data_IF_730867825401
#
_entry.id   IF_730867825401
#
_cell.length_a   1.000
_cell.length_b   1.000
_cell.length_c   1.000
_cell.angle_alpha   90.00
_cell.angle_beta   90.00
_cell.angle_gamma   90.00
#
_symmetry.space_group_name_H-M   'P 1'
#
loop_
_entity.id
_entity.type
_entity.pdbx_description
1 polymer ?
#
# COMPACT_ATOMS: atom_id res chain seq x y z
N UNK A 1 26.10 30.36 53.22
CA UNK A 1 27.23 29.88 53.42
C UNK A 1 26.67 28.44 53.54
N UNK A 2 26.65 27.22 53.10
CA UNK A 2 26.42 26.11 53.11
C UNK A 2 26.21 24.72 52.37
N UNK A 3 27.38 24.69 51.73
CA UNK A 3 27.88 23.85 50.55
C UNK A 3 26.89 22.50 51.46
N UNK A 4 26.19 21.87 50.61
CA UNK A 4 25.73 20.28 50.69
C UNK A 4 26.18 19.14 49.38
N UNK A 5 27.23 18.42 49.60
CA UNK A 5 28.00 17.53 48.95
C UNK A 5 26.81 16.48 48.56
N UNK A 6 26.26 15.96 47.33
CA UNK A 6 25.77 14.60 46.89
C UNK A 6 26.51 13.72 46.91
N UNK A 7 26.95 12.52 47.09
CA UNK A 7 27.36 11.37 46.77
C UNK A 7 26.79 10.91 45.78
N UNK A 8 27.44 10.17 44.91
CA UNK A 8 26.99 9.36 43.52
C UNK A 8 26.88 7.76 44.35
N UNK A 9 25.72 7.43 43.78
CA UNK A 9 26.12 5.68 44.39
C UNK A 9 26.09 5.02 43.30
N UNK A 10 26.61 4.28 42.89
CA UNK A 10 26.96 3.72 41.18
C UNK A 10 26.35 2.45 41.32
N UNK A 11 25.38 2.06 41.38
CA UNK A 11 24.85 0.66 41.64
C UNK A 11 25.12 -0.20 39.99
N UNK A 12 25.83 -1.25 40.32
CA UNK A 12 26.24 -2.33 39.54
C UNK A 12 24.93 -2.99 38.76
N UNK A 13 24.99 -3.33 37.71
CA UNK A 13 24.01 -4.26 36.77
C UNK A 13 24.27 -5.58 37.55
N UNK A 14 23.34 -6.68 37.18
CA UNK A 14 23.30 -7.75 37.11
C UNK A 14 23.54 -8.35 36.14
N UNK A 15 25.01 -9.57 36.33
CA UNK A 15 25.36 -10.68 34.55
C UNK A 15 24.11 -11.66 34.65
N UNK A 16 23.49 -11.40 32.99
CA UNK A 16 22.76 -12.44 32.35
C UNK A 16 23.46 -13.54 32.59
N UNK A 17 22.74 -14.99 33.03
CA UNK A 17 22.88 -16.48 32.35
C UNK A 17 22.38 -16.67 31.62
N UNK A 18 23.21 -17.36 30.22
CA UNK A 18 22.34 -18.39 29.20
C UNK A 18 22.02 -19.54 30.04
N UNK A 19 20.96 -19.77 28.89
CA UNK A 19 20.11 -20.66 29.27
C UNK A 19 21.12 -21.60 28.31
N UNK A 20 21.18 -22.96 28.93
CA UNK A 20 21.81 -24.03 28.25
C UNK A 20 20.81 -24.97 27.21
N UNK A 21 21.24 -25.36 26.24
CA UNK A 21 21.36 -25.97 24.80
C UNK A 21 20.54 -27.39 25.42
N UNK A 22 19.25 -27.76 25.18
CA UNK A 22 18.46 -28.75 25.18
C UNK A 22 18.89 -29.59 23.39
N UNK A 23 19.70 -30.76 24.01
CA UNK A 23 19.88 -31.98 22.68
C UNK A 23 18.55 -32.72 22.58
N UNK A 24 17.96 -32.51 21.61
CA UNK A 24 17.28 -33.72 21.54
C UNK A 24 17.71 -34.99 20.37
N UNK A 25 17.74 -36.27 21.03
CA UNK A 25 18.23 -37.30 20.61
C UNK A 25 17.29 -37.83 19.87
N UNK A 26 17.47 -38.65 18.46
CA UNK A 26 16.69 -39.21 17.42
C UNK A 26 16.97 -40.24 18.07
N UNK A 27 15.54 -41.17 17.85
CA UNK A 27 15.47 -42.53 17.94
C UNK A 27 15.20 -43.05 16.87
N UNK A 28 15.90 -44.13 16.52
CA UNK A 28 15.71 -44.60 15.13
C UNK A 28 14.95 -45.85 15.24
N UNK A 29 14.33 -46.32 14.46
CA UNK A 29 13.17 -47.67 14.42
C UNK A 29 13.04 -48.01 13.22
N UNK A 30 14.15 -49.35 12.61
CA UNK A 30 14.22 -50.22 11.36
C UNK A 30 12.86 -50.99 10.79
N UNK A 31 13.64 -50.96 9.52
CA UNK A 31 13.33 -52.20 8.71
C UNK A 31 12.08 -52.55 8.16
N UNK A 32 11.92 -52.78 7.08
CA UNK A 32 11.20 -53.87 6.28
C UNK A 32 12.17 -53.99 4.70
N UNK A 33 12.33 -55.26 4.44
CA UNK A 33 12.97 -54.98 3.10
C UNK A 33 12.20 -56.25 1.46
N UNK A 34 12.97 -54.94 0.52
CA UNK A 34 12.50 -55.79 -0.57
C UNK A 34 11.52 -56.53 -1.33
N UNK A 35 11.39 -56.60 -2.69
CA UNK A 35 12.70 -57.48 -3.61
C UNK A 35 13.32 -56.58 -4.86
N UNK A 36 14.16 -57.03 -5.56
CA UNK A 36 15.41 -57.31 -6.16
C UNK A 36 14.24 -57.58 -7.42
N UNK A 37 14.30 -56.83 -8.66
CA UNK A 37 13.97 -57.15 -10.48
C UNK A 37 14.69 -56.55 -11.18
N UNK A 38 15.76 -57.51 -11.78
CA UNK A 38 16.55 -57.83 -13.04
C UNK A 38 16.31 -56.82 -13.72
N UNK A 39 18.08 -56.32 -13.69
CA UNK A 39 18.40 -56.17 -14.93
C UNK A 39 18.18 -56.10 -17.04
N UNK A 40 17.77 -55.33 -17.45
CA UNK A 40 18.38 -55.55 -18.91
C UNK A 40 19.03 -54.99 -19.33
N UNK A 41 20.02 -55.56 -20.38
CA UNK A 41 20.71 -55.17 -20.79
C UNK A 41 20.54 -54.32 -22.29
N UNK A 42 20.86 -52.41 -22.75
CA UNK A 42 20.55 -52.50 -24.09
C UNK A 42 21.46 -51.48 -24.51
N UNK A 43 22.24 -51.94 -25.26
CA UNK A 43 23.44 -51.08 -26.28
C UNK A 43 23.84 -49.69 -26.08
N UNK A 44 24.85 -49.97 -25.98
CA UNK A 44 25.74 -48.28 -26.42
C UNK A 44 25.26 -47.77 -27.83
N UNK A 45 24.76 -46.39 -27.55
CA UNK A 45 24.99 -45.39 -29.03
C UNK A 45 25.71 -44.22 -28.43
N UNK A 46 26.25 -44.03 -29.48
CA UNK A 46 27.70 -42.34 -29.00
C UNK A 46 26.90 -41.36 -28.60
N UNK A 47 27.79 -40.44 -27.92
CA UNK A 47 27.02 -39.48 -27.65
C UNK A 47 27.05 -38.27 -28.60
N UNK A 48 25.60 -37.65 -28.44
CA UNK A 48 25.56 -36.80 -29.22
C UNK A 48 26.37 -35.00 -28.99
N UNK A 49 26.44 -34.46 -29.22
CA UNK A 49 26.81 -33.32 -28.49
C UNK A 49 25.72 -32.64 -27.73
N UNK A 50 25.78 -31.30 -26.55
CA UNK A 50 24.84 -31.12 -26.44
C UNK A 50 24.55 -29.78 -27.11
N UNK A 51 23.53 -30.01 -27.08
CA UNK A 51 22.62 -28.83 -28.10
C UNK A 51 22.46 -27.81 -26.96
N UNK A 52 22.74 -26.48 -27.18
CA UNK A 52 22.73 -25.42 -26.32
C UNK A 52 21.19 -25.19 -25.58
N UNK A 53 20.98 -24.98 -24.78
CA UNK A 53 19.50 -24.87 -23.99
C UNK A 53 19.02 -23.86 -24.52
N UNK A 54 17.85 -23.46 -25.40
CA UNK A 54 17.25 -22.89 -26.02
C UNK A 54 16.06 -22.13 -24.88
N UNK A 55 17.04 -21.40 -23.99
CA UNK A 55 16.15 -20.86 -22.71
C UNK A 55 15.07 -20.00 -23.37
N UNK A 56 14.01 -20.35 -23.54
CA UNK A 56 12.67 -19.47 -23.69
C UNK A 56 12.25 -18.73 -22.48
N UNK A 57 12.68 -17.60 -22.89
CA UNK A 57 12.63 -16.21 -21.73
C UNK A 57 11.27 -16.49 -20.47
N UNK A 58 11.21 -16.71 -19.61
CA UNK A 58 10.12 -16.51 -18.47
C UNK A 58 9.37 -15.70 -19.28
N UNK A 59 8.25 -15.54 -18.76
CA UNK A 59 7.19 -14.41 -18.97
C UNK A 59 7.72 -13.25 -18.32
N UNK A 60 7.91 -13.13 -17.01
CA UNK A 60 9.28 -12.38 -16.14
C UNK A 60 10.39 -11.71 -16.84
N UNK A 61 11.26 -12.76 -17.14
CA UNK A 61 11.77 -11.89 -18.16
C UNK A 61 11.96 -11.10 -19.40
N UNK A 62 10.90 -11.76 -19.88
CA UNK A 62 9.85 -10.96 -21.00
C UNK A 62 10.19 -9.78 -20.89
N UNK A 63 9.11 -9.63 -19.66
CA UNK A 63 8.53 -8.21 -19.25
C UNK A 63 9.52 -7.44 -18.71
N UNK A 64 10.97 -7.68 -18.17
CA UNK A 64 12.09 -7.06 -17.43
C UNK A 64 12.97 -6.53 -18.99
N UNK A 65 12.91 -7.29 -19.77
CA UNK A 65 13.67 -7.22 -21.05
C UNK A 65 12.77 -6.10 -22.05
N UNK A 66 11.07 -5.93 -21.98
CA UNK A 66 10.77 -5.43 -23.01
C UNK A 66 10.45 -3.58 -22.07
N UNK A 67 10.47 -3.83 -21.21
CA UNK A 67 10.71 -2.30 -20.40
C UNK A 67 11.75 -1.56 -20.04
N UNK A 68 12.39 -1.00 -21.23
CA UNK A 68 13.71 0.02 -20.96
C UNK A 68 13.24 1.17 -21.36
N UNK A 69 13.73 2.39 -20.83
CA UNK A 69 13.59 3.46 -21.35
C UNK A 69 14.30 4.18 -22.85
N UNK A 70 13.33 4.34 -23.53
CA UNK A 70 13.69 4.56 -25.56
C UNK A 70 13.85 6.04 -25.47
N UNK A 71 13.30 7.30 -24.50
CA UNK A 71 12.82 8.32 -24.45
C UNK A 71 14.02 9.14 -23.84
N UNK A 72 14.56 10.26 -24.58
CA UNK A 72 15.34 11.07 -24.00
C UNK A 72 14.78 12.30 -23.55
N UNK A 73 13.88 13.26 -23.62
CA UNK A 73 13.21 14.24 -23.33
C UNK A 73 11.53 13.91 -22.88
N UNK A 74 11.22 14.47 -21.58
CA UNK A 74 9.83 14.39 -21.19
C UNK A 74 9.40 15.51 -20.96
N UNK A 75 8.31 15.92 -21.48
CA UNK A 75 7.68 17.24 -21.40
C UNK A 75 6.46 16.99 -20.88
N UNK A 76 5.64 18.24 -20.31
CA UNK A 76 4.28 18.35 -20.12
C UNK A 76 3.46 19.22 -21.07
N UNK A 77 2.77 18.76 -21.81
CA UNK A 77 2.29 19.75 -23.17
C UNK A 77 0.82 19.94 -23.01
N UNK A 78 0.53 21.39 -22.59
CA UNK A 78 -0.56 21.79 -22.44
C UNK A 78 -1.53 21.62 -24.24
N UNK A 79 -2.72 21.23 -24.31
CA UNK A 79 -3.58 20.78 -25.38
C UNK A 79 -4.43 22.25 -25.49
N UNK A 80 -4.97 22.18 -26.38
CA UNK A 80 -5.54 23.38 -27.36
C UNK A 80 -6.62 23.33 -26.52
N UNK A 81 -7.51 22.76 -25.61
CA UNK A 81 -8.34 22.50 -25.05
C UNK A 81 -8.32 22.98 -23.39
N UNK A 82 -7.05 23.08 -22.82
CA UNK A 82 -6.27 23.11 -21.43
C UNK A 82 -6.34 21.93 -21.08
N UNK A 83 -6.58 21.03 -21.18
CA UNK A 83 -6.08 19.79 -21.10
C UNK A 83 -4.57 19.19 -20.92
N UNK A 84 -3.67 18.39 -20.19
CA UNK A 84 -2.41 18.38 -19.50
C UNK A 84 -2.22 16.82 -20.76
N UNK A 85 -1.36 16.86 -21.51
CA UNK A 85 -0.50 15.32 -22.00
C UNK A 85 1.03 15.64 -21.77
N UNK A 86 1.43 14.18 -21.32
CA UNK A 86 2.36 13.95 -21.15
C UNK A 86 3.72 13.58 -22.43
N UNK A 87 4.76 13.95 -22.61
CA UNK A 87 4.72 13.89 -24.02
C UNK A 87 6.64 12.83 -23.51
N UNK A 88 7.02 11.99 -23.98
CA UNK A 88 8.45 11.10 -23.86
C UNK A 88 8.61 11.41 -25.44
N UNK A 89 9.70 12.35 -25.62
CA UNK A 89 10.15 13.05 -26.62
C UNK A 89 8.97 13.90 -27.63
N UNK A 90 8.55 13.05 -28.69
CA UNK A 90 7.31 13.77 -29.78
C UNK A 90 5.77 12.84 -29.47
N UNK A 91 6.00 11.84 -28.20
CA UNK A 91 5.31 10.73 -28.36
C UNK A 91 3.92 11.02 -26.73
N UNK A 92 3.05 11.04 -27.36
CA UNK A 92 1.66 11.00 -25.88
C UNK A 92 2.03 9.89 -25.12
N UNK A 93 2.60 9.77 -23.74
CA UNK A 93 2.31 8.64 -23.10
C UNK A 93 0.91 8.44 -23.01
N UNK A 94 0.83 6.98 -22.81
CA UNK A 94 -0.21 6.03 -23.09
C UNK A 94 -0.51 5.10 -21.58
N UNK A 95 -1.51 5.05 -21.43
CA UNK A 95 -2.09 3.64 -20.18
C UNK A 95 -1.72 2.19 -20.68
N UNK A 96 -1.62 1.71 -19.59
CA UNK A 96 -1.97 0.04 -19.99
C UNK A 96 -2.97 -0.09 -21.04
N UNK A 97 -3.98 0.29 -21.32
CA UNK A 97 -4.70 -0.42 -21.70
C UNK A 97 -4.77 0.62 -23.49
N UNK A 98 -3.48 1.68 -23.94
CA UNK A 98 -3.34 2.04 -25.02
C UNK A 98 -4.05 3.08 -24.93
N UNK A 99 -5.00 3.81 -24.36
CA UNK A 99 -5.87 4.92 -24.55
C UNK A 99 -4.40 6.01 -23.88
N UNK A 100 -4.67 7.20 -24.63
CA UNK A 100 -3.37 8.67 -24.40
C UNK A 100 -3.83 8.93 -22.88
N UNK A 101 -2.78 9.22 -22.14
CA UNK A 101 -2.99 9.69 -20.81
C UNK A 101 -3.05 11.28 -20.95
N UNK A 102 -4.40 11.75 -20.72
CA UNK A 102 -4.48 12.65 -20.71
C UNK A 102 -4.92 13.40 -19.53
N UNK A 103 -5.14 15.01 -18.69
CA UNK A 103 -5.21 15.36 -17.55
C UNK A 103 -6.29 16.45 -17.61
N UNK A 104 -7.13 16.89 -16.77
CA UNK A 104 -7.74 17.95 -16.65
C UNK A 104 -7.08 18.88 -16.64
N UNK A 105 -7.72 20.27 -16.99
CA UNK A 105 -6.65 21.45 -17.12
C UNK A 105 -6.62 21.77 -15.78
N UNK A 106 -6.77 21.75 -14.48
CA UNK A 106 -6.48 21.68 -13.07
C UNK A 106 -5.77 20.96 -12.47
N UNK A 107 -5.35 20.20 -13.35
CA UNK A 107 -4.33 18.77 -12.49
C UNK A 107 -2.82 19.15 -13.20
N UNK A 108 -2.12 20.35 -13.38
CA UNK A 108 -0.74 20.70 -13.95
C UNK A 108 0.22 19.73 -12.85
N UNK A 109 0.04 20.14 -11.17
CA UNK A 109 0.80 19.58 -10.64
C UNK A 109 0.78 18.05 -10.65
N UNK A 110 -0.14 17.29 -10.81
CA UNK A 110 -0.05 15.82 -11.33
C UNK A 110 0.39 15.51 -12.52
N UNK A 111 0.15 16.18 -13.66
CA UNK A 111 0.99 16.08 -14.93
C UNK A 111 3.07 16.31 -15.28
N UNK A 112 3.11 17.57 -14.19
CA UNK A 112 4.73 17.95 -13.68
C UNK A 112 5.33 16.69 -12.75
N UNK A 113 4.85 15.60 -12.06
CA UNK A 113 4.80 14.91 -11.57
C UNK A 113 4.84 13.64 -12.13
N UNK A 114 3.81 13.41 -12.87
CA UNK A 114 4.43 12.62 -13.67
C UNK A 114 5.08 12.29 -14.48
N UNK A 115 5.38 13.60 -15.57
CA UNK A 115 6.41 13.73 -16.48
C UNK A 115 7.74 13.73 -15.40
N UNK A 116 7.86 13.77 -14.01
CA UNK A 116 9.30 13.69 -13.24
C UNK A 116 9.03 12.08 -13.18
N UNK A 117 8.47 11.34 -12.56
CA UNK A 117 8.40 10.20 -12.30
C UNK A 117 9.01 9.45 -13.88
N UNK A 118 8.35 9.88 -15.22
CA UNK A 118 9.09 9.10 -16.04
C UNK A 118 10.63 9.93 -16.53
N UNK A 119 11.28 11.46 -16.25
CA UNK A 119 12.24 11.68 -15.89
C UNK A 119 13.32 11.19 -15.55
N UNK A 120 12.79 10.78 -14.27
CA UNK A 120 13.46 9.81 -13.32
C UNK A 120 14.11 8.10 -13.65
N UNK A 121 13.25 7.90 -14.87
CA UNK A 121 13.68 6.75 -15.13
C UNK A 121 15.27 6.40 -15.46
N UNK A 122 15.65 5.84 -15.11
CA UNK A 122 17.11 5.23 -15.76
C UNK A 122 16.75 4.31 -16.46
N UNK A 123 18.00 2.97 -16.60
CA UNK A 123 17.71 2.04 -17.78
C UNK A 123 16.65 1.31 -18.32
N UNK A 124 15.81 1.07 -17.03
CA UNK A 124 15.21 -0.16 -16.68
C UNK A 124 13.48 0.69 -16.13
N UNK A 125 12.71 0.47 -16.84
CA UNK A 125 11.34 1.33 -16.30
C UNK A 125 11.11 0.49 -14.68
N UNK A 126 10.79 1.41 -13.85
CA UNK A 126 10.46 0.34 -12.41
C UNK A 126 9.18 0.80 -12.07
N UNK A 127 8.41 -0.09 -12.17
CA UNK A 127 6.62 -0.10 -12.20
C UNK A 127 6.59 0.61 -10.57
N UNK A 128 7.34 0.53 -9.79
CA UNK A 128 6.85 0.89 -8.83
C UNK A 128 7.29 2.48 -7.96
N UNK A 129 8.07 3.07 -8.74
CA UNK A 129 8.32 4.22 -9.01
C UNK A 129 7.59 5.16 -9.61
N UNK A 130 6.48 4.94 -10.08
CA UNK A 130 5.33 5.16 -10.59
C UNK A 130 4.23 5.24 -10.54
N UNK A 131 4.25 5.80 -9.00
CA UNK A 131 2.88 5.62 -8.26
C UNK A 131 1.55 7.09 -8.96
N UNK A 132 1.70 8.06 -9.35
CA UNK A 132 1.24 8.55 -9.88
C UNK A 132 0.52 8.39 -11.57
N UNK A 133 1.85 8.29 -12.36
CA UNK A 133 1.36 7.33 -13.23
C UNK A 133 0.32 6.50 -13.21
N UNK A 134 0.64 5.73 -12.45
CA UNK A 134 -0.17 4.54 -12.21
C UNK A 134 -1.53 4.65 -11.52
N UNK A 135 -1.72 6.01 -10.77
CA UNK A 135 -3.34 6.45 -10.27
C UNK A 135 -4.01 6.62 -11.30
N UNK A 136 -3.56 7.93 -12.17
CA UNK A 136 -4.17 8.04 -13.37
C UNK A 136 -4.67 7.43 -14.50
N UNK A 137 -3.28 6.50 -14.82
CA UNK A 137 -3.90 4.79 -15.68
C UNK A 137 -5.48 4.32 -15.41
N UNK A 138 -4.97 3.95 -13.81
CA UNK A 138 -6.31 3.78 -12.91
C UNK A 138 -7.80 4.62 -13.36
N UNK A 139 -7.32 5.76 -13.51
CA UNK A 139 -8.73 6.12 -13.62
C UNK A 139 -9.06 6.32 -14.79
N UNK A 140 -7.87 6.48 -15.56
CA UNK A 140 -8.30 6.66 -17.28
C UNK A 140 -9.07 4.96 -17.41
N UNK A 141 -8.51 4.08 -17.20
CA UNK A 141 -8.57 2.33 -17.52
C UNK A 141 -10.00 1.84 -17.20
N UNK A 142 -10.07 1.94 -16.21
CA UNK A 142 -10.79 1.09 -15.02
C UNK A 142 -12.01 1.66 -14.23
N UNK A 143 -12.16 3.19 -14.89
CA UNK A 143 -13.28 3.57 -13.71
C UNK A 143 -14.35 4.72 -14.74
N UNK A 144 -14.83 3.67 -15.90
CA UNK A 144 -15.70 3.91 -16.95
C UNK A 144 -17.24 3.83 -16.30
N UNK A 145 -18.44 4.54 -16.99
CA UNK A 145 -19.13 4.24 -16.10
C UNK A 145 -19.97 3.00 -15.90
N UNK A 146 -19.38 2.22 -16.70
CA UNK A 146 -20.00 0.65 -16.34
C UNK A 146 -19.37 -0.10 -14.85
N UNK A 147 -18.12 0.31 -15.48
CA UNK A 147 -17.26 -0.10 -13.85
C UNK A 147 -17.30 0.40 -12.51
N UNK A 148 -18.13 2.00 -12.62
CA UNK A 148 -17.73 2.63 -11.38
C UNK A 148 -18.72 2.49 -10.20
N UNK A 149 -19.64 1.85 -10.58
CA UNK A 149 -20.73 1.31 -9.69
C UNK A 149 -20.29 0.30 -8.69
N UNK A 150 -19.51 -1.03 -10.03
CA UNK A 150 -18.79 -2.12 -9.02
C UNK A 150 -17.96 -1.47 -7.95
N UNK A 151 -16.70 -0.78 -8.55
CA UNK A 151 -15.64 0.03 -7.53
C UNK A 151 -16.37 0.57 -6.31
N UNK A 152 -17.52 1.32 -6.08
CA UNK A 152 -18.01 1.74 -5.10
C UNK A 152 -18.81 0.86 -4.69
N UNK A 153 -19.51 0.01 -4.57
CA UNK A 153 -19.92 -1.14 -4.02
C UNK A 153 -18.96 -1.93 -3.90
N UNK A 154 -17.40 -2.27 -3.80
CA UNK A 154 -16.60 -2.87 -3.46
C UNK A 154 -15.68 -2.05 -2.05
N UNK A 155 -15.94 -0.61 -2.40
CA UNK A 155 -15.22 0.27 -1.45
C UNK A 155 -16.04 0.32 -0.33
N UNK A 156 -17.66 0.09 -0.71
CA UNK A 156 -18.49 -0.24 0.71
C UNK A 156 -18.62 -0.97 1.52
N UNK A 157 -17.77 -2.37 0.95
CA UNK A 157 -17.25 -3.50 2.44
C UNK A 157 -16.46 -2.98 2.88
N UNK A 158 -15.64 -2.05 2.79
CA UNK A 158 -14.78 -1.55 3.90
C UNK A 158 -15.19 -0.94 5.12
N UNK A 159 -16.22 -0.57 4.66
CA UNK A 159 -17.45 0.45 5.71
C UNK A 159 -17.49 -0.61 6.45
N UNK A 160 -18.39 -1.29 6.56
CA UNK A 160 -18.65 -2.77 7.22
C UNK A 160 -17.44 -3.50 8.46
N UNK A 161 -16.05 -3.00 7.69
CA UNK A 161 -14.87 -3.46 8.34
C UNK A 161 -13.99 -3.15 8.50
N UNK A 162 -14.60 -1.17 8.90
CA UNK A 162 -13.40 -0.25 8.90
C UNK A 162 -12.71 0.01 10.05
N UNK A 163 -11.25 -0.38 10.24
CA UNK A 163 -10.40 -0.66 10.97
C UNK A 163 -10.42 0.42 12.36
N UNK A 164 -10.78 1.56 11.99
CA UNK A 164 -11.14 2.65 13.10
C UNK A 164 -12.52 2.23 14.14
N UNK A 165 -13.22 1.19 13.47
CA UNK A 165 -14.20 0.65 13.92
C UNK A 165 -14.29 -0.89 14.94
N UNK A 166 -13.27 -0.99 14.78
CA UNK A 166 -12.57 -1.82 15.66
C UNK A 166 -11.59 -1.78 16.79
N UNK A 167 -11.97 -1.74 17.86
CA UNK A 167 -11.34 -0.86 19.31
C UNK A 167 -10.85 -2.30 20.12
N UNK A 168 -9.82 -2.00 20.86
CA UNK A 168 -9.68 -3.27 21.89
C UNK A 168 -9.19 -1.71 23.32
N UNK A 169 -9.70 -2.16 24.23
CA UNK A 169 -9.32 -1.68 25.87
C UNK A 169 -7.78 -2.05 26.43
N UNK A 170 -7.36 -3.23 25.94
CA UNK A 170 -6.07 -3.62 26.15
C UNK A 170 -5.04 -3.92 24.81
N UNK A 171 -3.37 -3.70 24.64
CA UNK A 171 -3.02 -3.21 25.84
C UNK A 171 -3.63 -1.74 26.18
N UNK A 172 -3.67 -0.57 27.29
CA UNK A 172 -3.70 0.51 27.43
C UNK A 172 -2.40 1.48 26.23
N UNK A 173 -1.45 1.10 26.05
CA UNK A 173 -1.07 1.75 24.82
C UNK A 173 -1.28 1.92 23.43
N UNK A 174 -2.03 0.82 23.12
CA UNK A 174 -3.21 0.67 22.45
C UNK A 174 -3.97 1.46 22.16
N UNK A 175 -4.91 1.29 23.55
CA UNK A 175 -6.34 1.93 23.50
C UNK A 175 -5.97 3.66 23.56
N UNK A 176 -4.98 4.17 23.95
CA UNK A 176 -4.27 5.40 23.91
C UNK A 176 -4.49 6.14 22.69
N UNK A 177 -3.83 5.35 21.66
CA UNK A 177 -3.30 5.55 20.02
C UNK A 177 -4.30 5.60 19.37
N UNK A 178 -5.72 4.33 19.56
CA UNK A 178 -6.89 4.67 19.19
C UNK A 178 -7.96 6.06 19.90
N UNK A 179 -7.98 6.20 20.79
CA UNK A 179 -8.30 7.48 21.30
C UNK A 179 -7.67 8.69 20.28
N UNK A 180 -6.55 8.68 20.47
CA UNK A 180 -5.47 10.15 19.87
C UNK A 180 -6.06 9.93 18.28
N UNK A 181 -6.05 8.67 17.58
CA UNK A 181 -6.07 8.84 16.02
C UNK A 181 -7.43 8.62 15.61
N UNK A 182 -7.83 7.78 16.46
CA UNK A 182 -9.31 7.28 15.68
C UNK A 182 -10.61 7.90 16.40
N UNK A 183 -10.76 8.32 17.37
CA UNK A 183 -11.65 9.59 18.09
C UNK A 183 -12.17 10.82 17.33
N UNK A 184 -11.00 11.06 16.53
CA UNK A 184 -11.50 12.50 16.28
C UNK A 184 -12.12 12.39 14.84
N UNK A 185 -11.17 11.14 14.32
CA UNK A 185 -12.21 10.98 12.89
C UNK A 185 -13.53 10.59 13.07
N UNK A 186 -13.96 9.86 14.20
CA UNK A 186 -15.35 9.36 14.64
C UNK A 186 -16.24 10.93 14.54
N UNK A 187 -15.95 11.69 15.67
CA UNK A 187 -16.35 13.22 15.95
C UNK A 187 -16.21 14.02 14.58
N UNK A 188 -15.27 13.59 13.38
CA UNK A 188 -15.46 14.94 11.68
C UNK A 188 -16.68 14.04 11.58
N UNK A 189 -16.76 12.87 10.88
CA UNK A 189 -17.51 12.00 10.40
C UNK A 189 -19.05 12.25 10.61
N UNK A 190 -19.54 12.42 12.02
CA UNK A 190 -20.72 12.61 13.23
C UNK A 190 -21.09 14.93 12.67
N UNK A 191 -19.81 15.12 12.59
CA UNK A 191 -20.13 16.78 12.30
C UNK A 191 -20.12 17.22 11.15
N UNK A 192 -19.41 16.40 10.38
CA UNK A 192 -19.40 17.04 8.82
C UNK A 192 -20.43 16.60 8.40
N UNK A 193 -21.00 14.93 8.29
CA UNK A 193 -22.12 14.14 7.34
C UNK A 193 -23.47 14.00 8.14
N UNK A 194 -23.19 13.90 9.45
CA UNK A 194 -24.56 13.43 10.43
C UNK A 194 -24.58 12.02 10.46
N UNK A 195 -23.29 11.26 10.41
CA UNK A 195 -23.30 10.05 10.46
C UNK A 195 -22.36 9.46 11.83
N UNK A 196 -22.96 8.28 12.23
CA UNK A 196 -22.40 7.47 13.61
C UNK A 196 -22.30 6.35 13.05
N UNK A 197 -21.21 5.91 13.25
CA UNK A 197 -20.28 4.51 12.69
C UNK A 197 -20.69 3.63 14.35
N UNK A 198 -21.10 2.50 14.25
CA UNK A 198 -20.90 1.67 15.17
C UNK A 198 -19.50 0.99 15.13
N UNK A 199 -19.16 1.63 16.43
CA UNK A 199 -17.86 0.81 16.93
C UNK A 199 -18.13 -0.59 17.80
N UNK A 200 -17.22 -1.36 17.77
CA UNK A 200 -17.34 -2.58 18.38
C UNK A 200 -16.06 -2.83 19.18
N UNK A 201 -16.29 -2.88 20.60
CA UNK A 201 -15.01 -2.90 21.65
C UNK A 201 -14.82 -4.08 22.12
N UNK A 202 -13.38 -4.66 21.95
CA UNK A 202 -13.00 -5.89 22.63
C UNK A 202 -13.52 -7.27 21.96
N UNK A 203 -13.96 -7.24 19.93
CA UNK A 203 -14.86 -8.07 19.94
C UNK A 203 -14.62 -7.91 18.64
N UNK A 204 -14.44 -9.29 17.69
CA UNK A 204 -13.85 -9.36 16.73
C UNK A 204 -15.56 -9.88 15.69
N UNK A 205 -16.38 -9.97 16.72
CA UNK A 205 -18.22 -10.14 15.78
C UNK A 205 -18.78 -9.09 15.69
N UNK A 206 -18.48 -8.63 14.23
CA UNK A 206 -19.26 -6.93 13.60
C UNK A 206 -20.47 -7.50 13.45
N UNK A 207 -20.99 -6.41 13.16
CA UNK A 207 -22.68 -6.16 12.31
C UNK A 207 -22.10 -5.20 11.48
N UNK A 208 -22.53 -5.14 10.20
CA UNK A 208 -22.72 -4.34 9.60
C UNK A 208 -23.39 -2.64 10.01
N UNK A 209 -23.33 -1.75 9.06
CA UNK A 209 -23.29 -0.48 9.64
C UNK A 209 -24.54 0.06 8.80
N UNK A 210 -25.34 0.83 9.09
CA UNK A 210 -26.39 1.05 8.91
C UNK A 210 -26.97 1.42 7.50
N UNK A 211 -28.08 0.87 7.02
CA UNK A 211 -28.72 1.11 5.69
C UNK A 211 -28.34 2.54 5.42
N UNK A 212 -28.91 3.53 6.05
CA UNK A 212 -28.85 4.92 5.95
C UNK A 212 -27.59 5.71 6.06
N UNK A 213 -26.39 4.96 7.26
CA UNK A 213 -24.82 5.37 6.56
C UNK A 213 -24.66 4.98 5.26
N UNK A 214 -24.59 3.74 5.13
CA UNK A 214 -24.41 3.10 3.59
C UNK A 214 -24.97 3.93 2.63
N UNK A 215 -25.87 4.14 2.59
CA UNK A 215 -26.62 5.39 1.30
C UNK A 215 -26.33 6.90 1.58
N UNK A 216 -25.87 7.15 2.49
CA UNK A 216 -25.34 8.34 2.59
C UNK A 216 -24.06 8.55 2.43
N UNK A 217 -22.96 7.48 2.68
CA UNK A 217 -21.43 7.53 2.00
C UNK A 217 -21.31 7.12 0.46
N UNK A 218 -22.26 6.04 0.44
CA UNK A 218 -22.32 5.55 -0.81
C UNK A 218 -22.50 6.68 -2.02
N UNK A 219 -23.87 7.89 -2.02
CA UNK A 219 -23.82 8.37 -2.58
C UNK A 219 -23.12 9.79 -2.49
N UNK A 220 -22.11 10.49 -1.28
CA UNK A 220 -20.88 11.23 -1.60
C UNK A 220 -19.88 10.62 -2.41
N UNK A 221 -19.42 9.43 -2.14
CA UNK A 221 -18.30 8.84 -3.12
C UNK A 221 -19.10 8.61 -4.53
N UNK A 222 -20.42 8.45 -4.94
CA UNK A 222 -20.51 8.45 -6.12
C UNK A 222 -20.68 10.25 -6.52
N UNK A 223 -20.42 11.01 -6.53
CA UNK A 223 -20.39 12.32 -7.03
C UNK A 223 -18.50 12.90 -7.01
N UNK A 224 -17.46 11.69 -7.01
CA UNK A 224 -16.52 11.66 -7.18
C UNK A 224 -15.86 11.89 -8.52
N UNK A 225 -14.98 12.42 -8.97
CA UNK A 225 -14.50 12.04 -10.76
C UNK A 225 -13.66 11.41 -10.41
N UNK A 226 -13.38 10.33 -11.88
CA UNK A 226 -12.47 9.31 -11.77
C UNK A 226 -11.32 9.36 -11.07
N UNK A 227 -10.30 10.50 -11.11
CA UNK A 227 -9.43 10.89 -10.79
C UNK A 227 -9.67 10.59 -9.36
N UNK A 228 -10.61 11.33 -8.42
CA UNK A 228 -10.50 11.88 -7.10
C UNK A 228 -10.81 9.68 -6.60
N UNK A 229 -11.80 9.46 -7.56
CA UNK A 229 -12.26 7.92 -7.04
C UNK A 229 -11.14 6.76 -7.41
N UNK A 230 -10.10 6.98 -8.33
CA UNK A 230 -9.35 6.32 -8.29
C UNK A 230 -8.43 6.61 -7.12
N UNK A 231 -8.30 7.72 -6.22
CA UNK A 231 -7.34 8.12 -5.15
C UNK A 231 -8.09 7.92 -4.14
N UNK A 232 -9.35 7.66 -4.32
CA UNK A 232 -10.01 7.28 -2.55
C UNK A 232 -9.67 5.61 -2.46
N UNK A 233 -9.95 4.72 -3.69
CA UNK A 233 -9.51 3.79 -4.17
C UNK A 233 -8.36 3.01 -3.74
N UNK A 234 -7.09 3.46 -3.86
CA UNK A 234 -6.00 3.65 -3.21
C UNK A 234 -5.53 3.93 -2.08
N UNK A 235 -6.15 4.74 -1.59
CA UNK A 235 -5.77 5.13 0.23
C UNK A 235 -7.51 4.37 0.89
N UNK A 236 -7.67 3.81 0.85
CA UNK A 236 -9.30 2.62 1.03
C UNK A 236 -7.95 1.34 0.95
N UNK A 237 -7.66 1.10 0.48
CA UNK A 237 -6.96 -0.34 0.20
C UNK A 237 -5.47 -0.12 0.65
N UNK A 238 -4.71 1.24 1.14
CA UNK A 238 -3.62 0.92 1.64
C UNK A 238 -3.87 1.12 3.51
N UNK A 239 -5.14 2.42 3.81
CA UNK A 239 -5.50 2.32 5.39
C UNK A 239 -5.99 1.45 6.03
N UNK A 240 -7.22 0.51 5.21
CA UNK A 240 -7.87 -0.78 5.33
C UNK A 240 -9.08 0.42 5.95
N UNK A 241 -9.33 1.46 6.07
CA UNK A 241 -10.17 2.11 6.01
C UNK A 241 -11.06 2.99 5.29
N UNK A 242 -11.98 3.03 5.14
CA UNK A 242 -13.19 3.94 3.99
C UNK A 242 -12.73 5.18 4.81
N UNK A 243 -13.05 5.83 6.60
CA UNK A 243 -13.43 6.92 6.99
C UNK A 243 -11.52 7.45 7.20
N UNK A 244 -10.23 6.23 7.34
CA UNK A 244 -9.23 7.58 6.82
C UNK A 244 -8.61 8.30 5.74
N UNK A 245 -9.30 7.16 4.76
CA UNK A 245 -9.63 7.74 3.45
C UNK A 245 -10.22 8.50 2.40
N UNK A 246 -11.23 8.69 3.55
CA UNK A 246 -12.48 9.90 3.06
C UNK A 246 -11.73 11.21 3.62
N UNK A 247 -11.56 11.36 4.91
CA UNK A 247 -10.57 11.95 5.69
C UNK A 247 -9.55 12.50 4.40
N UNK A 248 -8.77 12.19 4.43
CA UNK A 248 -7.35 12.00 3.26
C UNK A 248 -7.93 12.91 2.04
N UNK A 249 -8.61 12.49 1.25
CA UNK A 249 -9.74 12.84 0.00
C UNK A 249 -10.39 13.88 0.18
N UNK A 250 -10.82 14.20 1.49
CA UNK A 250 -11.39 15.76 2.27
C UNK A 250 -10.80 16.87 2.01
N UNK A 251 -9.71 16.33 2.52
CA UNK A 251 -8.37 17.30 2.96
C UNK A 251 -8.21 17.45 4.59
N UNK A 252 -9.51 16.93 5.36
CA UNK A 252 -9.51 16.14 6.69
C UNK A 252 -7.83 16.28 7.75
N UNK A 253 -7.31 15.27 6.97
CA UNK A 253 -6.40 14.71 7.57
C UNK A 253 -4.45 15.24 6.53
N UNK A 254 -3.82 15.25 6.73
CA UNK A 254 -2.94 15.37 6.19
C UNK A 254 -1.98 13.80 6.03
N UNK A 255 -1.03 13.82 4.76
CA UNK A 255 -0.52 12.29 5.14
C UNK A 255 0.16 11.47 6.12
N UNK A 256 0.98 12.92 6.97
CA UNK A 256 1.42 12.12 7.89
C UNK A 256 0.47 11.05 9.12
N UNK A 257 -0.87 12.30 9.76
CA UNK A 257 -1.74 12.23 9.97
C UNK A 257 -2.81 10.66 9.40
N UNK A 258 -2.89 10.53 8.67
CA UNK A 258 -3.79 9.48 7.91
C UNK A 258 -2.31 8.10 8.05
N UNK A 259 -1.21 8.02 7.58
CA UNK A 259 -0.28 7.11 7.89
C UNK A 259 -0.27 6.41 9.19
N UNK A 260 -0.61 7.57 10.13
CA UNK A 260 -0.26 7.35 11.72
C UNK A 260 -1.47 6.34 12.03
N UNK A 261 -2.67 7.08 12.35
CA UNK A 261 -3.99 6.76 11.91
C UNK A 261 -4.26 5.40 11.34
N UNK A 262 -3.52 5.16 10.07
CA UNK A 262 -3.72 2.90 9.41
C UNK A 262 -2.98 2.56 10.30
N UNK A 263 -1.72 2.96 11.20
CA UNK A 263 -0.49 2.17 11.68
C UNK A 263 -0.56 1.98 13.60
N UNK A 264 -1.56 2.24 13.80
CA UNK A 264 -1.79 2.80 15.59
C UNK A 264 -1.70 1.04 16.00
N UNK A 265 -1.70 0.19 15.26
CA UNK A 265 -2.05 -1.53 15.66
C UNK A 265 -0.16 -1.50 15.80
N UNK A 266 0.40 -1.15 14.41
CA UNK A 266 2.19 -1.67 14.05
C UNK A 266 2.59 -0.37 15.32
N UNK A 267 2.18 0.30 15.10
CA UNK A 267 2.89 1.76 16.01
C UNK A 267 2.75 1.14 18.02
N UNK A 268 1.78 0.28 18.26
CA UNK A 268 1.35 0.06 19.49
C UNK A 268 2.68 -0.96 19.84
N UNK A 269 2.75 -1.78 18.39
CA UNK A 269 3.35 -3.24 18.93
C UNK A 269 5.25 -2.40 18.89
N UNK A 270 5.63 -1.38 18.40
CA UNK A 270 6.79 -1.07 18.03
C UNK A 270 6.78 -0.24 19.61
N UNK A 271 6.19 0.50 20.09
CA UNK A 271 6.15 1.36 21.51
C UNK A 271 6.24 0.07 22.56
N UNK A 272 6.00 -1.18 22.20
CA UNK A 272 6.10 -2.36 23.26
C UNK A 272 7.48 -3.47 22.99
N UNK A 273 7.81 -3.27 21.88
CA UNK A 273 8.35 -4.56 21.84
C UNK A 273 9.56 -3.73 20.81
N UNK A 274 9.43 -2.39 20.57
CA UNK A 274 10.55 -1.84 19.47
C UNK A 274 10.68 -1.75 18.36
N UNK A 275 11.13 -1.25 17.18
CA UNK A 275 11.25 -1.58 16.17
C UNK A 275 11.69 -2.06 15.47
N UNK A 276 11.32 -2.73 14.22
CA UNK A 276 12.04 -4.08 13.76
C UNK A 276 12.93 -3.43 12.12
N UNK A 277 13.64 -3.09 12.10
CA UNK A 277 14.33 -2.74 10.71
C UNK A 277 13.61 -3.27 9.69
N UNK A 278 14.22 -3.30 8.31
CA UNK A 278 13.99 -3.75 6.98
C UNK A 278 12.25 -4.17 7.12
N UNK A 279 11.19 -3.61 7.85
CA UNK A 279 9.99 -4.06 8.52
C UNK A 279 9.11 -3.44 8.24
N UNK A 280 9.18 -2.41 9.33
CA UNK A 280 8.40 -0.76 9.87
C UNK A 280 8.70 -0.08 9.43
N UNK A 281 10.21 0.29 8.91
CA UNK A 281 10.57 1.65 7.98
C UNK A 281 10.48 1.69 6.23
N UNK A 282 10.18 -0.20 6.08
CA UNK A 282 9.71 0.05 4.55
C UNK A 282 8.33 0.09 4.28
N UNK A 283 7.38 -0.65 5.70
CA UNK A 283 6.16 -0.65 5.36
C UNK A 283 5.54 0.85 5.83
N UNK A 284 6.44 1.74 6.48
CA UNK A 284 6.09 3.34 6.43
C UNK A 284 6.24 4.13 5.80
N UNK A 285 7.19 4.07 4.61
CA UNK A 285 7.83 4.77 3.66
C UNK A 285 6.59 4.50 2.67
N UNK A 286 6.28 2.80 2.41
CA UNK A 286 5.07 2.70 1.30
C UNK A 286 3.87 3.03 1.36
N UNK A 287 3.35 3.03 2.68
CA UNK A 287 2.34 3.77 2.98
C UNK A 287 2.48 5.17 2.75
N UNK A 288 3.48 6.08 3.43
CA UNK A 288 3.14 7.36 3.15
C UNK A 288 3.45 7.99 1.58
N UNK A 289 4.22 7.04 0.71
CA UNK A 289 4.38 7.06 -1.17
C UNK A 289 2.70 7.01 -1.59
N UNK A 290 1.97 6.04 -0.91
CA UNK A 290 0.43 5.64 -1.51
C UNK A 290 -0.30 6.62 -0.82
N UNK A 291 -0.35 7.16 -0.01
CA UNK A 291 -1.06 8.45 0.39
C UNK A 291 -0.59 9.83 0.36
N UNK A 292 0.85 9.52 0.30
CA UNK A 292 1.15 11.67 -0.69
C UNK A 292 0.80 11.21 -1.80
N UNK A 293 0.53 9.69 -3.02
CA UNK A 293 0.35 10.26 -4.13
C UNK A 293 -1.05 10.55 -4.29
N UNK A 294 -2.18 9.66 -3.25
CA UNK A 294 -3.37 10.58 -3.14
C UNK A 294 -3.71 11.78 -2.85
N UNK A 295 -2.70 12.48 -1.97
CA UNK A 295 -2.99 14.01 -1.89
C UNK A 295 -2.42 14.92 -2.83
N UNK A 296 -1.26 13.93 -3.19
CA UNK A 296 -0.82 14.93 -5.28
C UNK A 296 -2.05 15.37 -6.16
N UNK A 297 -2.64 13.70 -6.19
CA UNK A 297 -3.62 13.32 -7.29
C UNK A 297 -4.86 14.30 -7.40
N UNK A 298 -4.97 14.55 -5.81
CA UNK A 298 -6.72 15.35 -5.48
C UNK A 298 -6.27 16.61 -5.66
N UNK A 299 -5.23 17.44 -5.59
CA UNK A 299 -4.36 19.07 -5.92
C UNK A 299 -4.94 19.39 -7.11
N UNK A 300 -5.54 19.92 -7.36
CA UNK A 300 -6.30 21.62 -8.18
C UNK A 300 -5.28 22.84 -8.36
N UNK A 301 -5.11 23.02 -9.79
CA UNK A 301 -4.33 24.58 -9.34
C UNK A 301 -5.34 25.23 -10.43
N UNK A 302 -5.68 26.25 -10.25
CA UNK A 302 -6.35 27.26 -10.60
C UNK A 302 -5.88 27.38 -12.15
#
# INVERSE_FOLDING_TARGET
MKTSRIIHSVARAPQHQRPSTICFRASTSSSSALPCLTRSQSTATAPKEPSEPSTIPSQTTRAETSLRRFWKTVDVHKQEDGQYSIRLDLRNLKTPSGKPLVLPKTKLVLATLIAREWDEQRKILKQHSLPMTSLASRAIDGLSEAERDAVVDDLMRYLDTDTICFQESKPRVLAEMQKTHWAPLLVWLQEAYGIHLRVHEDSIVYSKQSPETHSKLRALVAQFDPLKLAAFERAVHATKSFVIALALVQNHLTVDQASDASRVEVLSQIARWGEVEDTHDVDYQEIRMKLGSVSCAIIDTP
#
